data_IF_390713426234
#
_entry.id   IF_390713426234
#
_cell.length_a   1.000
_cell.length_b   1.000
_cell.length_c   1.000
_cell.angle_alpha   90.00
_cell.angle_beta   90.00
_cell.angle_gamma   90.00
#
_symmetry.space_group_name_H-M   'P 1'
#
loop_
_entity.id
_entity.type
_entity.pdbx_description
1 polymer ?
#
# COMPACT_ATOMS: atom_id res chain seq x y z
N UNK A 1 3.11 2.54 -16.93
CA UNK A 1 2.62 3.29 -17.69
C UNK A 1 1.70 2.85 -18.47
N UNK A 2 1.31 1.84 -19.22
CA UNK A 2 0.98 1.42 -20.26
C UNK A 2 -1.07 1.39 -19.41
N UNK A 3 -0.98 0.61 -18.30
CA UNK A 3 -2.27 0.50 -17.88
C UNK A 3 -2.71 1.47 -17.50
N UNK A 4 -2.36 2.88 -16.92
CA UNK A 4 -2.86 4.08 -16.25
C UNK A 4 -3.26 5.00 -18.27
N UNK A 5 -2.09 5.49 -18.98
CA UNK A 5 -2.73 5.79 -20.00
C UNK A 5 -3.61 5.10 -21.17
N UNK A 6 -4.51 3.84 -21.13
CA UNK A 6 -5.20 3.37 -21.82
C UNK A 6 -6.59 3.33 -20.69
N UNK A 7 -6.53 3.18 -19.59
CA UNK A 7 -7.78 3.50 -18.84
C UNK A 7 -8.16 4.73 -18.31
N UNK A 8 -7.01 5.81 -18.07
CA UNK A 8 -7.11 7.00 -18.40
C UNK A 8 -7.57 7.98 -19.18
N UNK A 9 -7.08 7.34 -20.57
CA UNK A 9 -7.51 7.73 -21.88
C UNK A 9 -5.86 9.36 -22.23
N UNK A 10 -4.94 9.22 -21.33
CA UNK A 10 -4.08 9.74 -21.08
C UNK A 10 -2.85 9.46 -22.22
N UNK A 11 -2.40 10.32 -22.95
CA UNK A 11 -0.98 10.08 -23.92
C UNK A 11 0.00 9.79 -23.18
N UNK A 12 0.64 8.94 -23.67
CA UNK A 12 2.01 8.35 -22.79
C UNK A 12 3.19 9.13 -22.32
N UNK A 13 3.15 10.49 -23.84
CA UNK A 13 4.29 11.16 -23.62
C UNK A 13 4.27 12.54 -22.15
N UNK A 14 2.57 13.21 -21.99
CA UNK A 14 1.98 13.47 -20.87
C UNK A 14 1.72 13.39 -19.77
N UNK A 15 1.63 11.36 -19.87
CA UNK A 15 1.38 10.86 -18.46
C UNK A 15 3.05 10.56 -17.64
N UNK A 16 4.03 10.75 -18.84
CA UNK A 16 5.43 10.47 -18.50
C UNK A 16 5.93 11.88 -17.65
N UNK A 17 5.35 12.70 -17.66
CA UNK A 17 5.23 14.11 -17.29
C UNK A 17 5.04 14.64 -16.01
N UNK A 18 3.86 13.73 -15.39
CA UNK A 18 3.35 13.67 -14.35
C UNK A 18 3.02 12.48 -13.60
N UNK A 19 3.85 11.25 -13.89
CA UNK A 19 4.10 10.13 -13.38
C UNK A 19 5.52 9.82 -12.68
N UNK A 20 6.15 10.69 -12.37
CA UNK A 20 7.27 10.86 -11.95
C UNK A 20 7.92 10.38 -10.67
N UNK A 21 6.89 9.87 -9.78
CA UNK A 21 6.85 9.85 -8.34
C UNK A 21 6.40 10.50 -7.50
N UNK A 22 5.82 11.28 -7.84
CA UNK A 22 5.55 13.10 -7.58
C UNK A 22 4.56 12.33 -6.82
N UNK A 23 3.92 12.69 -5.91
CA UNK A 23 2.51 13.16 -4.64
C UNK A 23 1.48 14.02 -5.56
N UNK A 24 0.21 14.00 -5.71
CA UNK A 24 -0.40 14.70 -5.89
C UNK A 24 -1.98 14.93 -4.68
N UNK A 25 -1.93 15.74 -4.32
CA UNK A 25 -3.21 16.13 -3.68
C UNK A 25 -5.10 15.48 -4.60
N UNK A 26 -6.01 15.03 -4.21
CA UNK A 26 -7.46 14.39 -4.64
C UNK A 26 -7.72 15.65 -5.61
N UNK A 27 -7.98 16.90 -5.45
CA UNK A 27 -8.05 18.15 -6.37
C UNK A 27 -6.97 18.44 -7.71
N UNK A 28 -5.85 17.77 -7.78
CA UNK A 28 -5.00 17.66 -8.67
C UNK A 28 -5.09 17.11 -9.34
N UNK A 29 -5.43 15.57 -8.77
CA UNK A 29 -5.58 14.87 -9.62
C UNK A 29 -6.44 14.34 -10.47
N UNK A 30 -7.22 15.44 -10.30
CA UNK A 30 -8.94 15.44 -11.10
C UNK A 30 -8.56 16.20 -12.10
N UNK A 31 -7.71 17.92 -11.65
CA UNK A 31 -7.19 18.55 -12.40
C UNK A 31 -6.51 18.03 -13.66
N UNK A 32 -5.34 17.27 -13.47
CA UNK A 32 -4.69 16.48 -14.45
C UNK A 32 -5.19 15.14 -15.18
N UNK A 33 -6.48 14.71 -14.57
CA UNK A 33 -7.26 13.71 -15.16
C UNK A 33 -6.70 12.09 -14.72
N UNK A 34 -6.09 12.37 -13.46
CA UNK A 34 -5.80 11.02 -13.13
C UNK A 34 -7.13 10.28 -12.20
N UNK A 35 -7.89 11.61 -11.30
CA UNK A 35 -9.09 10.75 -11.07
C UNK A 35 -9.93 11.54 -11.60
N UNK A 36 -11.76 10.97 -11.63
CA UNK A 36 -13.09 11.79 -12.12
C UNK A 36 -13.30 12.78 -11.42
N UNK A 37 -13.98 12.72 -10.13
CA UNK A 37 -14.30 13.13 -8.89
C UNK A 37 -13.90 13.42 -7.49
N UNK A 38 -14.01 14.34 -6.75
CA UNK A 38 -13.32 14.44 -5.29
C UNK A 38 -15.20 14.00 -4.80
N UNK A 39 -14.73 12.84 -4.04
CA UNK A 39 -15.97 12.44 -2.95
C UNK A 39 -15.42 11.26 -2.11
N UNK A 40 -16.27 11.47 -1.01
CA UNK A 40 -15.62 10.00 0.01
C UNK A 40 -16.38 8.27 -0.82
N UNK A 41 -16.91 7.67 0.38
CA UNK A 41 -17.06 6.59 -0.11
C UNK A 41 -18.77 6.38 -0.55
N UNK A 42 -19.80 6.81 0.07
CA UNK A 42 -20.65 7.35 -0.02
C UNK A 42 -21.06 7.47 -1.51
N UNK A 43 -20.63 8.80 -2.37
CA UNK A 43 -20.56 9.32 -2.99
C UNK A 43 -19.99 8.76 -4.45
N UNK A 44 -19.21 7.82 -4.09
CA UNK A 44 -18.51 6.63 -5.10
C UNK A 44 -19.28 5.71 -4.78
N UNK A 45 -20.53 5.16 -4.39
CA UNK A 45 -21.38 4.27 -4.37
C UNK A 45 -22.60 5.10 -5.20
N UNK A 46 -23.21 5.87 -4.77
CA UNK A 46 -23.78 6.49 -5.86
C UNK A 46 -23.45 6.84 -7.10
N UNK A 47 -22.48 7.53 -7.25
CA UNK A 47 -22.13 7.60 -8.66
C UNK A 47 -22.38 6.08 -9.39
N UNK A 48 -21.64 5.16 -9.31
CA UNK A 48 -21.80 3.82 -9.40
C UNK A 48 -23.42 3.24 -10.10
N UNK A 49 -24.48 3.35 -8.40
CA UNK A 49 -25.54 3.23 -8.64
C UNK A 49 -25.87 4.64 -10.07
N UNK A 50 -26.12 5.43 -10.45
CA UNK A 50 -26.62 6.27 -11.31
C UNK A 50 -26.01 5.94 -12.60
N UNK A 51 -24.66 5.92 -12.68
CA UNK A 51 -23.80 5.29 -13.84
C UNK A 51 -24.50 4.16 -14.72
N UNK A 52 -25.11 3.29 -13.54
CA UNK A 52 -25.89 2.02 -14.13
C UNK A 52 -27.58 2.15 -13.94
N UNK A 53 -27.84 3.24 -13.44
CA UNK A 53 -29.61 3.30 -13.73
C UNK A 53 -30.18 2.50 -12.56
N UNK A 54 -29.43 2.44 -11.54
CA UNK A 54 -29.81 1.57 -10.44
C UNK A 54 -30.58 2.00 -9.26
N UNK A 55 -31.89 2.04 -9.56
CA UNK A 55 -33.09 2.73 -8.45
C UNK A 55 -32.75 2.00 -6.98
N UNK A 56 -32.32 0.76 -7.48
CA UNK A 56 -32.93 -0.36 -5.92
C UNK A 56 -31.25 -0.94 -6.08
N UNK A 57 -30.57 -0.76 -4.64
CA UNK A 57 -29.59 -1.57 -4.06
C UNK A 57 -29.49 -1.97 -2.66
N UNK A 58 -28.74 -2.97 -2.37
CA UNK A 58 -28.34 -3.47 -1.67
C UNK A 58 -26.78 -2.88 -1.01
N UNK A 59 -26.45 -2.25 -0.23
CA UNK A 59 -25.00 -2.65 0.15
C UNK A 59 -24.17 -3.79 1.05
N UNK A 60 -23.33 -4.90 0.77
CA UNK A 60 -22.62 -5.57 1.31
C UNK A 60 -21.78 -5.50 1.56
N UNK A 61 -21.64 -5.40 3.11
CA UNK A 61 -20.19 -5.26 3.99
C UNK A 61 -19.73 -6.77 3.65
N UNK A 62 -18.47 -6.85 2.77
CA UNK A 62 -17.84 -8.31 3.52
C UNK A 62 -16.90 -8.37 3.95
N UNK A 63 -17.16 -8.40 5.26
CA UNK A 63 -16.19 -8.44 6.69
C UNK A 63 -15.94 -9.91 6.27
N UNK A 64 -13.92 -10.39 6.03
CA UNK A 64 -13.10 -11.21 6.30
C UNK A 64 -13.72 -11.71 7.51
N UNK A 65 -13.89 -13.00 7.80
CA UNK A 65 -13.82 -13.28 8.94
C UNK A 65 -12.28 -13.53 9.42
N UNK A 66 -11.92 -12.47 10.69
CA UNK A 66 -11.16 -12.56 10.77
C UNK A 66 -10.24 -13.85 11.80
N UNK A 67 -9.70 -14.80 10.99
CA UNK A 67 -9.49 -16.07 11.16
C UNK A 67 -8.27 -16.23 11.21
N UNK A 68 -7.32 -16.10 12.69
CA UNK A 68 -6.34 -16.34 13.20
C UNK A 68 -5.53 -17.56 12.22
N UNK A 69 -5.43 -18.18 11.89
CA UNK A 69 -4.93 -19.33 10.92
C UNK A 69 -4.92 -18.78 9.75
N UNK A 70 -5.81 -17.72 9.18
CA UNK A 70 -5.62 -17.25 8.00
C UNK A 70 -4.38 -16.43 7.53
N UNK A 71 -4.36 -15.68 8.88
CA UNK A 71 -3.16 -14.98 9.23
C UNK A 71 -1.76 -15.68 9.17
N UNK A 72 -1.71 -17.15 10.02
CA UNK A 72 -0.63 -18.07 10.10
C UNK A 72 -0.24 -18.57 8.61
N UNK A 73 -1.54 -18.93 7.78
CA UNK A 73 -0.97 -19.38 6.69
C UNK A 73 -0.43 -18.43 5.70
N UNK A 74 -0.91 -17.52 6.03
CA UNK A 74 -0.46 -16.12 4.40
C UNK A 74 1.15 -15.62 5.00
N UNK A 75 1.11 -15.69 6.37
CA UNK A 75 2.53 -15.36 6.94
C UNK A 75 3.91 -16.90 7.45
N UNK A 76 2.98 -17.87 7.44
CA UNK A 76 3.70 -19.03 7.56
C UNK A 76 4.74 -19.49 6.18
N UNK A 77 4.79 -19.25 5.29
CA UNK A 77 5.49 -19.23 4.63
C UNK A 77 7.15 -18.16 4.71
N UNK A 78 6.92 -16.96 5.29
CA UNK A 78 8.05 -16.03 6.01
C UNK A 78 8.06 -16.39 7.23
N UNK A 79 8.04 -17.57 7.88
CA UNK A 79 8.44 -17.48 9.34
C UNK A 79 8.89 -19.40 8.86
N UNK A 80 9.32 -19.64 8.31
CA UNK A 80 10.11 -20.99 8.15
C UNK A 80 11.40 -20.36 8.12
N UNK A 81 11.72 -20.26 8.90
CA UNK A 81 13.50 -19.63 9.72
C UNK A 81 13.51 -21.45 9.70
N UNK A 82 14.60 -21.94 8.99
CA UNK A 82 15.11 -22.97 9.33
C UNK A 82 16.01 -23.19 11.37
N UNK A 83 15.54 -24.01 11.99
CA UNK A 83 16.10 -23.99 13.14
C UNK A 83 17.08 -23.56 13.53
N UNK A 84 18.87 -23.83 12.42
CA UNK A 84 19.90 -23.33 12.62
C UNK A 84 19.96 -22.01 12.24
N UNK A 85 19.14 -21.09 11.61
CA UNK A 85 18.89 -19.54 11.49
C UNK A 85 18.73 -18.81 12.84
N UNK A 86 17.71 -19.68 13.11
CA UNK A 86 17.04 -19.13 14.46
C UNK A 86 18.21 -19.49 15.59
N UNK A 87 19.19 -20.07 15.48
CA UNK A 87 20.17 -20.69 16.63
C UNK A 87 21.46 -19.26 16.36
N UNK A 88 22.12 -19.29 14.88
CA UNK A 88 22.52 -17.66 14.71
C UNK A 88 21.68 -16.49 15.00
N UNK A 89 20.54 -15.84 15.16
CA UNK A 89 20.14 -15.01 15.52
C UNK A 89 19.82 -14.93 17.11
N UNK A 90 19.76 -15.80 17.78
CA UNK A 90 20.01 -15.90 19.33
C UNK A 90 21.63 -15.77 19.41
N UNK A 91 22.54 -16.23 18.71
CA UNK A 91 23.58 -16.14 19.53
C UNK A 91 24.15 -14.61 18.97
N UNK A 92 23.71 -13.93 17.58
CA UNK A 92 23.81 -12.81 17.20
C UNK A 92 23.57 -11.63 18.15
N UNK A 93 22.39 -11.79 18.15
CA UNK A 93 21.24 -11.07 19.45
C UNK A 93 22.09 -10.72 20.86
N UNK A 94 22.54 -12.28 21.36
CA UNK A 94 23.49 -12.12 22.81
C UNK A 94 24.57 -11.40 22.52
N UNK A 95 25.55 -11.69 21.64
CA UNK A 95 26.30 -10.74 21.24
C UNK A 95 26.42 -9.16 20.82
N UNK A 96 25.23 -9.20 20.46
CA UNK A 96 24.89 -7.22 20.11
C UNK A 96 24.60 -6.68 21.14
N UNK A 97 23.49 -7.53 22.09
CA UNK A 97 22.84 -6.62 23.63
C UNK A 97 24.15 -6.42 24.66
N UNK A 98 25.07 -7.32 24.78
CA UNK A 98 25.74 -7.64 25.97
C UNK A 98 27.11 -6.05 25.15
N UNK A 99 27.63 -5.44 23.78
CA UNK A 99 27.69 -3.95 23.56
C UNK A 99 27.19 -3.48 23.65
N UNK A 100 28.21 -2.18 25.40
CA UNK A 100 27.57 -0.60 25.55
C UNK A 100 26.89 0.23 24.16
N UNK A 101 26.02 0.08 23.93
CA UNK A 101 25.16 0.45 22.90
C UNK A 101 25.34 2.15 22.97
N UNK A 102 26.55 2.76 22.77
CA UNK A 102 26.83 4.33 22.33
C UNK A 102 26.99 3.97 20.99
N UNK A 103 27.10 4.28 20.02
CA UNK A 103 27.19 5.22 19.33
C UNK A 103 25.84 5.91 18.46
N UNK A 104 25.15 7.00 18.52
CA UNK A 104 24.29 7.77 17.32
C UNK A 104 25.12 8.35 16.22
N UNK A 105 24.62 8.14 14.93
CA UNK A 105 25.14 8.41 13.26
C UNK A 105 25.46 9.48 13.27
N UNK A 106 25.69 10.80 14.25
CA UNK A 106 26.33 12.27 14.13
C UNK A 106 27.87 12.63 14.71
N UNK A 107 27.91 11.63 15.57
CA UNK A 107 29.10 11.81 16.61
C UNK A 107 30.85 11.12 15.91
N UNK A 108 30.50 10.68 14.58
CA UNK A 108 32.03 11.18 13.76
C UNK A 108 31.73 11.14 12.07
N UNK A 109 32.01 12.79 12.79
CA UNK A 109 32.36 13.90 11.89
C UNK A 109 33.15 15.41 12.75
N UNK A 110 34.46 14.92 13.07
CA UNK A 110 35.39 15.55 13.14
C UNK A 110 37.10 15.08 13.41
#
# INVERSE_FOLDING_TARGET
MNVVSKARKIDKEKLKTIAEGRIWTGEEAVKIGLADEIGGLNEAIYGIAEDNDMDEYSIVVAKDKFELGNIYKKYSRYIKMDTKDLIKEKIFKDYLYNKPVTYLPYDVLD
#
